data_IF_477447035167
#
_entry.id   IF_477447035167
#
_cell.length_a   1.000
_cell.length_b   1.000
_cell.length_c   1.000
_cell.angle_alpha   90.00
_cell.angle_beta   90.00
_cell.angle_gamma   90.00
#
_symmetry.space_group_name_H-M   'P 1'
#
loop_
_entity.id
_entity.type
_entity.pdbx_description
1 polymer ?
#
# COMPACT_ATOMS: atom_id res chain seq x y z
N UNK A 1 12.71 6.60 3.90
CA UNK A 1 13.03 5.46 4.89
C UNK A 1 13.35 4.37 4.01
N UNK A 2 13.26 3.33 4.75
CA UNK A 2 13.93 2.10 4.39
C UNK A 2 13.31 1.41 3.35
N UNK A 3 13.46 1.57 1.83
CA UNK A 3 12.88 0.35 0.82
C UNK A 3 12.94 -1.21 1.24
N UNK A 4 13.85 -1.14 1.91
CA UNK A 4 14.17 -3.15 2.15
C UNK A 4 13.02 -3.62 3.35
N UNK A 5 13.24 -2.88 4.16
CA UNK A 5 12.34 -3.27 5.58
C UNK A 5 10.88 -3.66 4.84
N UNK A 6 10.05 -2.87 4.00
CA UNK A 6 8.88 -3.02 3.32
C UNK A 6 8.74 -4.29 2.58
N UNK A 7 9.59 -4.66 1.86
CA UNK A 7 9.81 -5.92 1.04
C UNK A 7 9.90 -7.06 1.80
N UNK A 8 10.65 -6.87 2.23
CA UNK A 8 11.12 -8.11 3.19
C UNK A 8 9.54 -8.20 4.71
N UNK A 9 9.27 -7.52 5.09
CA UNK A 9 7.61 -7.34 5.76
C UNK A 9 6.75 -7.71 4.35
N UNK A 10 6.40 -7.44 3.42
CA UNK A 10 5.30 -7.91 2.36
C UNK A 10 5.56 -9.63 1.98
N UNK A 11 7.08 -10.17 2.04
CA UNK A 11 7.20 -11.57 1.96
C UNK A 11 6.73 -12.22 2.47
N UNK A 12 6.75 -11.95 3.84
CA UNK A 12 6.63 -12.87 5.41
C UNK A 12 5.31 -12.64 5.36
N UNK A 13 4.26 -11.75 5.20
CA UNK A 13 2.71 -11.46 5.01
C UNK A 13 1.89 -12.78 4.12
N UNK A 14 1.02 -13.61 5.13
CA UNK A 14 0.25 -14.66 4.36
C UNK A 14 -0.79 -13.83 3.45
N UNK A 15 -1.57 -14.47 2.71
CA UNK A 15 -2.07 -13.91 1.36
C UNK A 15 -3.50 -13.14 1.99
N UNK A 16 -3.62 -13.75 3.29
CA UNK A 16 -5.33 -13.20 4.04
C UNK A 16 -4.30 -11.56 4.54
N UNK A 17 -3.54 -11.78 4.62
CA UNK A 17 -2.80 -10.49 5.67
C UNK A 17 -2.76 -9.59 4.45
N UNK A 18 -1.90 -9.97 3.28
CA UNK A 18 -1.67 -8.73 2.24
C UNK A 18 -3.15 -8.25 1.91
N UNK A 19 -4.08 -8.97 1.83
CA UNK A 19 -5.69 -8.30 1.43
C UNK A 19 -5.93 -8.05 2.41
N UNK A 20 -5.63 -8.06 3.61
CA UNK A 20 -5.79 -7.09 4.72
C UNK A 20 -5.37 -5.57 4.48
N UNK A 21 -3.89 -5.88 4.41
CA UNK A 21 -2.96 -4.33 3.96
C UNK A 21 -3.72 -3.77 2.79
N UNK A 22 -3.87 -4.65 1.80
CA UNK A 22 -4.29 -3.43 0.73
C UNK A 22 -5.45 -3.10 1.07
N UNK A 23 -6.47 -3.54 1.80
CA UNK A 23 -7.61 -2.52 1.80
C UNK A 23 -7.32 -1.62 2.85
N UNK A 24 -6.50 -1.63 3.93
CA UNK A 24 -6.28 -0.30 4.59
C UNK A 24 -5.07 0.17 3.92
N UNK A 25 -4.30 0.28 3.28
CA UNK A 25 -3.51 1.37 2.53
C UNK A 25 -5.07 1.89 1.26
N UNK A 26 -6.02 1.15 0.65
CA UNK A 26 -6.91 1.57 -0.41
C UNK A 26 -7.79 2.60 0.59
N UNK A 27 -7.62 2.73 2.33
CA UNK A 27 -8.91 3.08 2.86
C UNK A 27 -7.81 4.41 3.34
N UNK A 28 -6.44 4.23 3.80
CA UNK A 28 -6.04 5.30 3.66
C UNK A 28 -5.89 6.72 2.83
N UNK A 29 -5.58 5.75 1.23
CA UNK A 29 -5.67 6.50 0.01
C UNK A 29 -6.99 7.69 0.05
N UNK A 30 -8.34 7.10 0.75
CA UNK A 30 -9.53 7.60 0.37
C UNK A 30 -9.38 8.93 1.24
N UNK A 31 -9.30 8.40 2.12
CA UNK A 31 -8.98 9.21 3.82
C UNK A 31 -8.45 10.32 3.28
N UNK A 32 -6.66 10.56 2.67
CA UNK A 32 -5.92 11.49 1.93
C UNK A 32 -6.42 12.57 0.38
N UNK A 33 -7.52 11.53 0.06
CA UNK A 33 -8.04 12.17 -1.23
C UNK A 33 -9.31 13.23 -0.62
N UNK A 34 -10.51 12.92 0.67
CA UNK A 34 -11.07 13.59 1.31
C UNK A 34 -10.58 14.71 1.92
N UNK A 35 -9.13 14.45 2.57
CA UNK A 35 -8.65 15.36 3.53
C UNK A 35 -7.81 16.85 2.71
N UNK A 36 -7.57 15.89 0.88
CA UNK A 36 -7.46 16.88 0.12
C UNK A 36 -7.88 17.94 -0.31
N UNK A 37 -9.65 17.38 -0.14
CA UNK A 37 -10.39 18.01 -0.96
C UNK A 37 -10.86 19.33 -0.15
N UNK A 38 -10.81 18.93 1.25
CA UNK A 38 -11.61 19.93 2.65
C UNK A 38 -10.08 21.00 2.71
N UNK A 39 -9.42 19.87 2.68
CA UNK A 39 -8.01 21.27 3.13
C UNK A 39 -6.75 21.13 2.25
N UNK A 40 -5.71 22.03 2.42
CA UNK A 40 -4.53 22.03 2.04
C UNK A 40 -3.47 20.73 2.45
N UNK A 41 -3.38 19.93 1.64
CA UNK A 41 -2.07 19.34 1.84
C UNK A 41 -1.01 19.53 1.74
N UNK A 42 -0.48 19.17 2.69
CA UNK A 42 1.51 19.78 2.84
C UNK A 42 2.40 19.04 2.20
N UNK A 43 1.69 17.41 2.28
CA UNK A 43 2.71 16.61 1.33
C UNK A 43 2.04 15.85 0.33
N UNK A 44 2.04 16.29 -0.64
CA UNK A 44 1.70 15.64 -1.75
C UNK A 44 2.30 14.09 -2.28
N UNK A 45 3.75 13.94 -1.44
CA UNK A 45 4.47 12.83 -2.14
C UNK A 45 3.88 11.62 -1.21
N UNK A 46 3.15 11.70 -0.37
CA UNK A 46 2.22 11.03 0.65
C UNK A 46 1.29 9.96 -0.48
N UNK A 47 1.05 10.62 -1.37
CA UNK A 47 -0.22 9.99 -2.61
C UNK A 47 0.56 8.73 -2.82
N UNK A 48 2.09 9.16 -4.19
CA UNK A 48 2.65 8.72 -4.71
C UNK A 48 3.08 7.41 -3.91
N UNK A 49 3.79 7.58 -2.56
CA UNK A 49 3.76 6.24 -1.62
C UNK A 49 2.87 6.07 -1.66
N UNK A 50 1.70 5.73 -1.15
CA UNK A 50 0.55 4.71 -1.12
C UNK A 50 0.29 4.17 -2.60
N UNK A 51 -0.01 5.00 -3.55
CA UNK A 51 -0.05 4.30 -5.15
C UNK A 51 1.35 3.94 -5.43
N UNK A 52 2.48 3.70 -4.88
CA UNK A 52 3.54 2.52 -5.07
C UNK A 52 3.14 1.16 -4.12
N UNK A 53 2.72 1.71 -2.98
CA UNK A 53 2.40 0.64 -1.67
C UNK A 53 1.60 -0.50 -2.12
N UNK A 54 0.58 0.29 -2.60
CA UNK A 54 -0.80 -0.95 -3.50
C UNK A 54 0.08 -1.75 -4.47
N UNK A 55 0.90 -1.06 -5.47
CA UNK A 55 0.99 -1.63 -6.45
C UNK A 55 2.25 -2.66 -6.34
N UNK A 56 2.80 -2.76 -4.95
CA UNK A 56 3.97 -3.30 -4.39
C UNK A 56 2.82 -5.09 -3.95
N UNK A 57 1.85 -4.35 -3.48
CA UNK A 57 0.96 -5.51 -2.37
C UNK A 57 0.28 -6.23 -3.69
N UNK A 58 -0.21 -5.72 -4.50
CA UNK A 58 -0.91 -6.47 -5.52
C UNK A 58 0.79 -6.92 -6.52
N UNK A 59 1.63 -6.78 -6.76
CA UNK A 59 2.61 -7.62 -7.44
C UNK A 59 2.89 -8.88 -6.49
N UNK A 60 3.16 -8.61 -5.18
CA UNK A 60 3.37 -9.66 -4.71
C UNK A 60 2.26 -11.01 -4.23
N UNK A 61 1.03 -10.60 -4.22
CA UNK A 61 -0.56 -10.86 -4.14
C UNK A 61 -0.44 -11.85 -5.47
N UNK A 62 0.24 -11.52 -6.48
CA UNK A 62 0.03 -12.34 -7.78
C UNK A 62 1.51 -12.32 -8.51
N UNK A 63 2.37 -12.90 -7.24
CA UNK A 63 3.27 -13.85 -7.45
C UNK A 63 3.07 -15.16 -6.58
N UNK A 64 2.48 -14.85 -5.34
CA UNK A 64 1.93 -16.12 -4.48
C UNK A 64 1.08 -16.94 -5.56
N UNK A 65 0.21 -15.89 -6.35
CA UNK A 65 -0.92 -16.65 -6.85
C UNK A 65 -0.47 -17.36 -8.22
N UNK A 66 0.42 -17.47 -8.49
CA UNK A 66 1.61 -17.90 -9.79
C UNK A 66 2.44 -19.28 -8.54
N UNK A 67 3.01 -18.89 -7.82
CA UNK A 67 3.55 -20.22 -6.73
C UNK A 67 3.05 -21.13 -6.61
N UNK A 68 1.50 -21.08 -6.36
CA UNK A 68 0.26 -22.57 -6.20
C UNK A 68 0.09 -22.38 -7.42
#
# INVERSE_FOLDING_TARGET
MKRKKIKEELKLLSNEELKIKLETLRRERLNLLMSSSTSHVKDYSQFKKLKINIARVLSYLQKKRKEV
#
